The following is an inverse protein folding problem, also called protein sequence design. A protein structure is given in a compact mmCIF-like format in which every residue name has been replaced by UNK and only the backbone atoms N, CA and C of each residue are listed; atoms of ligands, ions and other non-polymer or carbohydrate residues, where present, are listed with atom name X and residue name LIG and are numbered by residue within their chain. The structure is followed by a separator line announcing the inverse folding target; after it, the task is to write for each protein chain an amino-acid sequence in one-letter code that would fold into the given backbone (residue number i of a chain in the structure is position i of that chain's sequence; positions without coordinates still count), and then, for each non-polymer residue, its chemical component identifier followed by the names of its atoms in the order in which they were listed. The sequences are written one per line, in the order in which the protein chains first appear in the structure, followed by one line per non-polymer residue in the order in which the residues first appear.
data_IF_517585269035
#
_entry.id   IF_517585269035
#
_cell.length_a   1.000
_cell.length_b   1.000
_cell.length_c   1.000
_cell.angle_alpha   90.00
_cell.angle_beta   90.00
_cell.angle_gamma   90.00
#
_symmetry.space_group_name_H-M   'P 1'
#
loop_
_entity.id
_entity.type
_entity.pdbx_description
1 polymer ?
#
# COMPACT_ATOMS: atom_id res chain seq x y z
N UNK A 1 3.66 -9.08 -3.72
CA UNK A 1 4.42 -9.70 -4.40
C UNK A 1 4.69 -9.78 -6.07
N UNK A 2 6.11 -10.23 -6.35
CA UNK A 2 6.10 -9.54 -7.60
C UNK A 2 6.83 -11.01 -8.00
N UNK A 3 6.68 -11.64 -9.18
CA UNK A 3 7.56 -12.48 -10.45
C UNK A 3 8.14 -11.72 -11.28
N UNK A 4 9.57 -12.49 -11.65
CA UNK A 4 10.57 -11.95 -11.98
C UNK A 4 10.71 -13.09 -13.23
N UNK A 5 10.38 -13.44 -14.66
CA UNK A 5 10.72 -14.29 -15.25
C UNK A 5 11.73 -14.26 -16.10
N UNK A 6 12.71 -14.88 -16.13
CA UNK A 6 13.66 -14.72 -17.20
C UNK A 6 13.86 -15.77 -18.33
N UNK A 7 12.90 -15.86 -19.49
CA UNK A 7 12.38 -16.92 -20.66
C UNK A 7 14.20 -17.11 -21.06
N UNK A 8 15.36 -17.00 -21.00
CA UNK A 8 16.22 -17.79 -21.47
C UNK A 8 17.59 -18.06 -20.17
N UNK A 9 16.76 -17.67 -18.78
CA UNK A 9 17.10 -18.65 -17.68
C UNK A 9 16.19 -18.91 -16.68
N UNK A 10 15.12 -20.21 -17.05
CA UNK A 10 14.20 -20.10 -15.85
C UNK A 10 14.43 -20.58 -14.43
N UNK A 11 16.20 -20.90 -14.40
CA UNK A 11 16.48 -21.28 -13.07
C UNK A 11 16.37 -19.85 -12.20
N UNK A 12 16.48 -19.12 -13.00
CA UNK A 12 16.47 -17.63 -12.28
C UNK A 12 14.91 -16.86 -11.88
N UNK A 13 14.22 -17.46 -12.50
CA UNK A 13 12.66 -17.39 -12.50
C UNK A 13 12.44 -17.05 -10.84
N UNK A 14 11.93 -16.02 -10.50
CA UNK A 14 11.77 -16.09 -8.96
C UNK A 14 10.12 -15.20 -7.97
N UNK A 15 9.62 -15.73 -7.49
CA UNK A 15 8.59 -14.68 -6.89
C UNK A 15 9.28 -14.37 -5.41
N UNK A 16 8.85 -12.77 -5.30
CA UNK A 16 9.33 -12.30 -4.11
C UNK A 16 8.62 -11.08 -3.66
N UNK A 17 8.35 -10.96 -2.44
CA UNK A 17 7.55 -10.23 -1.25
C UNK A 17 8.51 -9.13 -1.44
N UNK A 18 7.91 -7.95 -1.36
CA UNK A 18 8.75 -6.77 -1.29
C UNK A 18 8.48 -6.62 -0.15
N UNK A 19 9.93 -6.27 0.56
CA UNK A 19 10.27 -6.33 1.59
C UNK A 19 9.94 -4.77 2.55
N UNK A 20 9.79 -4.40 3.86
CA UNK A 20 9.78 -3.02 4.21
C UNK A 20 10.35 -2.10 3.91
N UNK A 21 11.76 -2.27 3.57
CA UNK A 21 13.07 -1.23 3.02
C UNK A 21 12.58 -0.95 1.83
N UNK A 22 11.45 -1.51 0.94
CA UNK A 22 10.96 -1.47 -0.72
C UNK A 22 12.38 -2.57 -1.64
N UNK A 23 12.65 -3.11 -0.91
CA UNK A 23 13.62 -3.59 -1.66
C UNK A 23 13.43 -5.83 -1.98
N UNK A 24 13.90 -6.18 -2.58
CA UNK A 24 13.57 -7.52 -3.31
C UNK A 24 14.94 -8.08 -3.66
N UNK A 25 15.32 -9.52 -3.09
CA UNK A 25 16.43 -10.40 -3.26
C UNK A 25 16.89 -10.74 -4.27
N UNK A 26 17.39 -10.72 -5.22
CA UNK A 26 17.29 -12.04 -6.57
C UNK A 26 18.56 -12.28 -6.74
N UNK A 27 18.78 -13.73 -7.35
CA UNK A 27 20.10 -14.75 -7.53
C UNK A 27 20.67 -13.69 -8.74
N UNK A 28 22.22 -13.66 -8.71
CA UNK A 28 23.10 -13.41 -9.46
C UNK A 28 22.94 -11.46 -9.28
N UNK A 29 22.10 -10.93 -8.85
CA UNK A 29 22.51 -9.18 -8.51
C UNK A 29 21.84 -8.99 -7.27
N UNK A 30 21.79 -9.52 -6.72
CA UNK A 30 21.33 -9.43 -4.90
C UNK A 30 19.96 -8.48 -4.53
N UNK A 31 20.20 -7.69 -3.92
CA UNK A 31 19.00 -6.84 -3.22
C UNK A 31 19.00 -5.25 -4.49
N UNK A 32 17.73 -5.10 -5.13
CA UNK A 32 17.32 -4.39 -5.45
C UNK A 32 16.00 -3.73 -5.06
N UNK A 33 16.16 -2.24 -5.50
CA UNK A 33 15.23 -1.13 -4.92
C UNK A 33 13.87 -1.09 -6.12
N UNK A 34 13.12 -1.71 -5.32
CA UNK A 34 11.46 -1.97 -5.92
C UNK A 34 10.29 -1.07 -5.82
N UNK A 35 10.52 -0.29 -4.58
CA UNK A 35 9.25 0.26 -4.00
C UNK A 35 9.48 1.72 -4.93
N UNK A 36 8.09 2.11 -5.28
CA UNK A 36 7.90 3.39 -6.54
C UNK A 36 8.21 3.20 -7.08
N UNK A 37 9.04 1.95 -8.24
CA UNK A 37 9.00 1.64 -9.29
C UNK A 37 8.01 1.14 -10.46
N UNK A 38 7.25 1.85 -11.52
CA UNK A 38 6.68 0.58 -12.43
C UNK A 38 7.06 -0.94 -12.52
N UNK A 39 6.41 -1.50 -12.65
CA UNK A 39 6.36 -2.51 -13.75
C UNK A 39 7.59 -2.69 -15.03
N UNK A 40 7.18 -1.60 -15.49
CA UNK A 40 8.14 -0.97 -17.02
C UNK A 40 9.51 -0.79 -16.75
N UNK A 41 9.49 0.15 -15.80
CA UNK A 41 10.87 0.39 -15.01
C UNK A 41 11.64 -0.24 -14.37
N UNK A 42 10.83 -1.07 -13.52
CA UNK A 42 12.00 -2.15 -13.12
C UNK A 42 12.20 -3.55 -13.89
N UNK A 43 11.59 -3.38 -14.95
CA UNK A 43 11.90 -4.73 -15.71
C UNK A 43 12.94 -4.18 -16.82
N UNK A 44 13.13 -2.64 -16.83
CA UNK A 44 14.09 -2.01 -17.51
C UNK A 44 15.71 -1.85 -16.28
N UNK A 45 15.41 -1.79 -15.58
CA UNK A 45 16.44 -1.83 -14.38
C UNK A 45 17.09 -3.25 -14.18
N UNK A 46 16.24 -4.63 -14.22
CA UNK A 46 16.48 -5.99 -14.30
C UNK A 46 17.28 -6.22 -15.52
N UNK A 47 17.32 -5.77 -16.72
CA UNK A 47 17.33 -5.74 -18.03
C UNK A 47 19.10 -5.42 -18.32
N UNK A 48 19.40 -4.35 -17.21
CA UNK A 48 20.60 -3.79 -17.66
C UNK A 48 21.34 -4.55 -16.38
N UNK A 49 21.02 -4.95 -15.21
CA UNK A 49 21.74 -5.47 -14.16
C UNK A 49 22.28 -6.94 -14.93
N UNK A 50 20.94 -7.79 -15.42
CA UNK A 50 21.27 -9.11 -15.69
C UNK A 50 22.24 -9.09 -17.37
N UNK A 51 22.28 -7.90 -17.95
CA UNK A 51 22.78 -7.87 -18.96
C UNK A 51 24.59 -8.36 -19.32
N UNK A 52 25.65 -8.37 -18.29
CA UNK A 52 26.67 -9.06 -18.45
C UNK A 52 26.75 -10.77 -18.57
N UNK A 53 24.96 -10.93 -17.55
CA UNK A 53 25.12 -12.41 -17.17
C UNK A 53 24.03 -13.16 -18.16
N UNK A 54 23.34 -13.18 -18.72
CA UNK A 54 22.66 -13.16 -19.84
C UNK A 54 22.71 -13.23 -20.92
N UNK A 55 22.47 -14.54 -21.83
CA UNK A 55 22.45 -14.47 -23.24
C UNK A 55 21.31 -13.98 -23.92
N UNK A 56 19.95 -13.89 -23.34
CA UNK A 56 18.83 -13.49 -23.71
C UNK A 56 18.35 -12.31 -22.99
N UNK A 57 18.14 -11.00 -23.30
CA UNK A 57 17.94 -9.86 -22.60
C UNK A 57 16.63 -9.54 -22.15
N UNK A 58 15.93 -10.73 -22.11
CA UNK A 58 14.54 -10.13 -22.10
C UNK A 58 14.41 -11.17 -20.51
N UNK A 59 13.64 -10.05 -19.41
CA UNK A 59 13.02 -10.08 -18.52
C UNK A 59 11.89 -9.87 -18.11
N UNK A 60 11.38 -10.46 -17.59
CA UNK A 60 9.44 -10.18 -17.53
C UNK A 60 9.30 -10.00 -15.95
N UNK A 61 8.71 -8.57 -15.56
CA UNK A 61 8.27 -8.79 -14.26
C UNK A 61 6.46 -8.29 -14.52
N UNK A 62 5.80 -9.50 -13.81
CA UNK A 62 4.63 -9.29 -13.29
C UNK A 62 4.34 -9.13 -12.15
N UNK A 63 3.33 -8.09 -11.76
CA UNK A 63 2.85 -8.13 -10.03
C UNK A 63 1.72 -9.55 -9.92
N UNK A 64 2.37 -10.36 -8.98
CA UNK A 64 1.28 -11.61 -8.60
C UNK A 64 0.17 -11.10 -7.53
N UNK A 65 0.41 -10.41 -6.38
CA UNK A 65 -0.02 -9.55 -5.89
C UNK A 65 0.24 -8.63 -5.10
N UNK A 66 -1.06 -7.54 -5.36
CA UNK A 66 -0.14 -6.27 -4.70
C UNK A 66 -1.42 -6.63 -2.93
N UNK A 67 -0.41 -6.87 -1.86
CA UNK A 67 -1.63 -6.65 -0.79
C UNK A 67 -1.50 -5.35 0.44
N UNK A 68 -2.22 -5.11 0.41
CA UNK A 68 -2.43 -2.93 0.94
C UNK A 68 -2.98 -3.68 2.22
N UNK A 69 -1.97 -3.86 3.36
CA UNK A 69 -2.51 -3.74 4.73
C UNK A 69 -2.55 -2.28 5.10
N UNK A 70 -3.51 -2.20 6.42
CA UNK A 70 -3.99 -0.91 6.72
C UNK A 70 -4.65 -1.52 8.09
N UNK A 71 -4.49 -0.91 8.89
CA UNK A 71 -5.60 -0.49 10.69
C UNK A 71 -6.48 0.26 10.10
N UNK A 72 -7.63 0.00 10.75
CA UNK A 72 -8.44 0.89 11.46
C UNK A 72 -8.90 0.53 13.00
N UNK A 73 -9.01 1.58 13.86
CA UNK A 73 -9.45 1.75 14.98
C UNK A 73 -10.04 3.31 15.09
N UNK A 74 -10.50 3.06 16.50
CA UNK A 74 -11.55 4.69 17.04
C UNK A 74 -12.78 3.76 17.09
N UNK A 75 -13.70 4.90 16.67
CA UNK A 75 -15.18 5.15 17.06
C UNK A 75 -15.71 4.38 15.11
N UNK A 76 -15.17 2.42 14.99
CA UNK A 76 -15.86 1.94 13.75
C UNK A 76 -16.66 0.85 14.46
N UNK A 77 -17.69 0.05 13.68
CA UNK A 77 -17.85 -0.83 14.40
C UNK A 77 -17.37 -2.02 13.99
N UNK A 78 -16.24 -2.31 13.81
CA UNK A 78 -15.27 -3.43 13.88
C UNK A 78 -13.65 -3.09 13.62
N UNK A 79 -12.81 -2.84 15.12
CA UNK A 79 -11.78 -2.09 14.51
C UNK A 79 -10.66 -3.11 14.27
N UNK A 80 -9.98 -2.98 13.45
CA UNK A 80 -8.46 -3.82 13.43
C UNK A 80 -8.31 -3.51 12.20
N UNK A 81 -7.46 -4.63 11.80
CA UNK A 81 -6.46 -5.02 10.44
C UNK A 81 -6.92 -4.92 9.20
N UNK A 82 -7.05 -4.39 8.04
CA UNK A 82 -7.59 -4.34 6.61
C UNK A 82 -6.55 -5.17 5.94
N UNK A 83 -7.20 -6.07 5.07
CA UNK A 83 -5.96 -6.31 3.93
C UNK A 83 -6.86 -6.31 2.52
N UNK A 84 -6.25 -5.64 1.77
CA UNK A 84 -7.16 -5.33 0.43
C UNK A 84 -5.64 -5.78 -0.80
N UNK A 85 -6.09 -6.13 -1.48
CA UNK A 85 -5.78 -6.96 -2.86
C UNK A 85 -5.03 -5.07 -3.90
N UNK A 86 -5.79 -3.99 -3.90
CA UNK A 86 -5.64 -2.91 -4.15
C UNK A 86 -5.23 -1.53 -3.03
N UNK A 87 -4.80 -0.52 -3.47
CA UNK A 87 -4.86 0.20 -3.05
C UNK A 87 -6.31 0.98 -2.36
N UNK A 88 -6.41 1.53 -1.64
CA UNK A 88 -8.18 1.37 -0.73
C UNK A 88 -7.81 3.42 -0.47
N UNK A 89 -9.08 3.89 -0.42
CA UNK A 89 -9.31 5.00 0.10
C UNK A 89 -9.32 5.19 2.09
N UNK A 90 -9.41 6.08 2.62
CA UNK A 90 -9.57 6.33 3.77
C UNK A 90 -10.82 5.98 4.59
N UNK A 91 -12.09 6.04 3.60
CA UNK A 91 -13.28 6.11 3.36
C UNK A 91 -14.05 4.61 3.12
N UNK A 92 -13.02 3.51 2.11
CA UNK A 92 -13.23 2.34 1.84
C UNK A 92 -12.83 1.59 3.23
N UNK A 93 -11.29 1.53 3.44
CA UNK A 93 -11.08 1.47 4.50
C UNK A 93 -11.67 1.49 6.25
N UNK A 94 -12.30 2.17 6.17
CA UNK A 94 -14.10 2.98 7.37
C UNK A 94 -14.90 1.73 7.00
N UNK A 95 -14.87 1.55 6.15
CA UNK A 95 -16.75 0.99 5.22
C UNK A 95 -16.25 -0.58 5.50
N UNK A 96 -14.89 -0.75 5.35
CA UNK A 96 -14.53 -2.21 5.29
C UNK A 96 -14.57 -3.03 6.96
N UNK A 97 -14.29 -1.83 7.89
CA UNK A 97 -14.38 -1.85 8.95
C UNK A 97 -15.65 -1.83 9.91
N UNK A 98 -16.51 -2.32 8.86
CA UNK A 98 -18.03 -2.38 9.02
C UNK A 98 -19.07 -0.86 9.11
N UNK A 99 -17.76 0.05 8.84
CA UNK A 99 -18.89 1.67 8.92
C UNK A 99 -18.21 2.06 9.89
N UNK A 100 -18.60 3.34 10.11
CA UNK A 100 -18.75 4.58 11.92
C UNK A 100 -19.41 3.96 12.36
N UNK A 101 -19.03 4.42 13.44
CA UNK A 101 -20.23 4.18 14.33
C UNK A 101 -20.94 5.57 14.46
N UNK A 102 -21.89 5.96 13.49
CA UNK A 102 -22.62 7.34 13.78
C UNK A 102 -23.10 7.91 15.19
N UNK A 103 -23.31 7.00 16.04
CA UNK A 103 -23.72 7.57 17.14
C UNK A 103 -22.47 8.14 18.08
N UNK A 104 -21.58 7.90 17.66
CA UNK A 104 -19.73 8.16 18.17
C UNK A 104 -18.76 8.91 17.40
N UNK A 105 -18.96 8.75 16.36
CA UNK A 105 -17.62 8.88 15.33
C UNK A 105 -18.02 10.51 14.95
N UNK A 106 -16.36 10.70 14.33
CA UNK A 106 -16.17 12.62 14.48
C UNK A 106 -15.84 12.14 12.87
N UNK A 107 -16.65 12.02 12.06
CA UNK A 107 -15.82 12.14 10.46
C UNK A 107 -15.20 13.38 10.17
N UNK A 108 -15.89 14.67 10.83
CA UNK A 108 -15.09 15.63 9.92
C UNK A 108 -13.61 15.75 10.47
N UNK A 109 -13.05 14.93 11.38
CA UNK A 109 -11.41 14.94 11.80
C UNK A 109 -10.92 13.31 12.00
N UNK A 110 -11.17 12.30 10.79
CA UNK A 110 -10.49 11.32 10.74
C UNK A 110 -9.05 11.73 10.42
N UNK A 111 -8.23 11.07 11.03
CA UNK A 111 -6.67 10.68 11.12
C UNK A 111 -6.18 9.83 10.32
N UNK A 112 -5.03 9.44 9.59
CA UNK A 112 -4.74 8.84 8.91
C UNK A 112 -2.91 9.15 9.32
N UNK A 113 -2.73 8.07 10.73
CA UNK A 113 -1.23 8.15 10.73
C UNK A 113 -0.39 7.41 9.79
N UNK A 114 0.68 7.75 9.16
CA UNK A 114 1.81 7.02 8.51
C UNK A 114 3.01 6.79 9.00
N UNK A 115 3.56 6.09 8.74
CA UNK A 115 5.27 6.10 9.19
C UNK A 115 5.95 6.21 7.79
N UNK A 116 7.09 7.22 7.35
CA UNK A 116 7.43 7.35 6.55
C UNK A 116 8.76 6.64 6.36
N UNK A 117 9.46 6.29 5.47
CA UNK A 117 10.86 5.38 5.24
C UNK A 117 11.73 5.52 6.18
N UNK A 118 11.79 7.18 6.65
CA UNK A 118 12.74 7.47 7.59
C UNK A 118 12.69 7.41 8.68
N UNK A 119 11.16 6.58 9.10
CA UNK A 119 11.10 6.22 10.37
C UNK A 119 9.87 7.60 10.88
N UNK A 120 9.85 8.67 10.68
CA UNK A 120 8.86 9.60 10.91
C UNK A 120 7.84 9.52 10.54
N UNK A 121 7.02 9.77 11.74
CA UNK A 121 5.26 9.62 11.53
C UNK A 121 4.73 10.94 11.07
N UNK A 122 4.17 10.68 10.36
CA UNK A 122 3.08 11.85 9.81
C UNK A 122 1.42 11.40 10.11
N UNK A 123 0.83 12.70 10.47
CA UNK A 123 -0.77 12.64 10.68
C UNK A 123 -1.34 13.08 9.29
N UNK A 124 -2.17 12.77 9.03
CA UNK A 124 -3.05 13.41 7.84
C UNK A 124 -4.35 13.70 8.26
N UNK A 125 -5.38 14.70 8.57
CA UNK A 125 -6.62 14.86 8.68
C UNK A 125 -7.56 14.56 7.55
N UNK A 126 -8.04 13.86 7.52
CA UNK A 126 -9.08 13.52 6.67
C UNK A 126 -10.81 13.66 6.90
N UNK A 127 -11.52 14.37 6.14
CA UNK A 127 -13.14 15.04 6.32
C UNK A 127 -13.69 13.96 5.51
N UNK A 128 -14.08 13.08 6.05
CA UNK A 128 -14.86 11.75 5.31
C UNK A 128 -16.83 11.88 5.50
N UNK A 129 -16.92 13.21 5.93
CA UNK A 129 -18.38 13.42 5.91
C UNK A 129 -18.72 14.91 4.52
N UNK A 130 -17.58 15.03 4.35
CA UNK A 130 -17.17 16.04 3.28
C UNK A 130 -17.04 14.87 1.80
N UNK A 131 -17.06 13.96 2.02
CA UNK A 131 -16.59 12.79 0.93
C UNK A 131 -17.84 11.40 0.50
N UNK A 132 -18.26 11.57 1.72
CA UNK A 132 -19.95 10.90 1.58
C UNK A 132 -20.64 12.21 1.46
N UNK A 133 -20.97 13.20 1.90
CA UNK A 133 -21.40 13.77 1.48
C UNK A 133 -21.52 14.40 -0.45
N UNK A 134 -20.63 14.19 -0.90
CA UNK A 134 -20.43 14.21 -2.51
C UNK A 134 -19.95 15.92 -2.50
N UNK A 135 -19.24 16.68 -1.40
CA UNK A 135 -18.70 17.86 -1.43
C UNK A 135 -17.07 17.92 -2.01
N UNK A 136 -16.71 16.72 -1.33
CA UNK A 136 -15.10 15.96 -1.60
C UNK A 136 -15.04 15.39 -2.44
N UNK A 137 -14.29 15.81 -3.93
CA UNK A 137 -14.17 14.79 -5.11
C UNK A 137 -12.48 13.81 -4.90
N UNK A 138 -11.64 14.49 -4.17
CA UNK A 138 -10.61 13.94 -4.38
C UNK A 138 -10.09 13.37 -2.71
N UNK A 139 -10.12 11.75 -3.36
CA UNK A 139 -10.09 10.38 -2.56
C UNK A 139 -8.40 10.86 -1.78
N UNK A 140 -9.20 9.83 -0.67
CA UNK A 140 -7.37 9.97 0.18
C UNK A 140 -7.15 8.94 0.16
N UNK A 141 -5.95 8.19 -0.43
CA UNK A 141 -5.52 7.11 -0.68
C UNK A 141 -4.52 6.54 0.46
N UNK A 142 -4.92 5.28 0.71
CA UNK A 142 -3.71 4.90 1.70
C UNK A 142 -2.85 4.26 1.16
N UNK A 143 -1.73 4.03 2.33
CA UNK A 143 -0.34 3.29 1.62
C UNK A 143 -0.45 1.66 2.67
N UNK A 144 0.46 0.60 2.34
CA UNK A 144 0.85 -0.18 3.31
C UNK A 144 1.03 0.19 4.68
N UNK A 145 0.47 -0.13 5.90
CA UNK A 145 0.97 0.27 7.20
C UNK A 145 -0.06 1.64 7.36
N UNK A 146 -0.56 2.23 6.95
CA UNK A 146 -1.19 3.25 7.44
C UNK A 146 -2.41 2.90 8.69
N UNK A 147 -2.37 3.77 9.63
CA UNK A 147 -3.38 3.62 10.42
C UNK A 147 -4.42 4.71 10.31
N UNK A 148 -5.61 4.25 10.27
CA UNK A 148 -7.02 4.81 10.24
C UNK A 148 -7.56 5.52 11.34
N UNK A 149 -7.79 6.45 12.17
CA UNK A 149 -8.02 7.01 13.48
C UNK A 149 -9.54 7.34 13.28
N UNK A 150 -10.71 6.84 13.60
CA UNK A 150 -11.63 7.65 13.48
C UNK A 150 -12.25 8.40 14.94
N UNK A 151 -11.74 9.23 15.54
CA UNK A 151 -12.23 9.98 16.88
C UNK A 151 -13.76 10.18 16.95
N UNK A 152 -13.63 9.72 18.68
CA UNK A 152 -15.15 10.33 19.16
C UNK A 152 -15.59 12.03 18.71
N UNK A 153 -16.92 11.62 18.48
CA UNK A 153 -17.66 13.15 18.72
C UNK A 153 -18.24 13.62 20.02
N UNK A 154 -17.35 14.57 20.73
CA UNK A 154 -17.93 15.13 22.04
C UNK A 154 -19.57 15.45 22.00
N UNK A 155 -20.32 14.73 22.19
CA UNK A 155 -21.75 15.58 21.84
C UNK A 155 -22.10 15.98 23.16
N UNK A 156 -21.55 17.33 23.34
CA UNK A 156 -21.96 18.43 24.73
C UNK A 156 -23.32 18.06 24.69
N UNK A 157 -24.11 17.75 25.68
CA UNK A 157 -25.51 17.30 26.10
C UNK A 157 -26.04 18.85 26.55
#
# INVERSE_FOLDING_TARGET
MIKVSIPGAPNLDAVQTIRRDGRIDLALIGEVQVAGLKPAELQAELIKRYAPQLVSKEVIVSVVSSSCTTFVTGAVLRPGKIVSDHPITALEAVMEAGGPDYAKANLKAVVVIRQEADGRTQNYTVNLKLVIEGKQSKPFYLKPSDIVYVPEGFTIF
#
